data_IF_978751173357
#
_entry.id   IF_978751173357
#
_cell.length_a   1.000
_cell.length_b   1.000
_cell.length_c   1.000
_cell.angle_alpha   90.00
_cell.angle_beta   90.00
_cell.angle_gamma   90.00
#
_symmetry.space_group_name_H-M   'P 1'
#
loop_
_entity.id
_entity.type
_entity.pdbx_description
1 polymer ?
#
# COMPACT_ATOMS: atom_id res chain seq x y z
N UNK A 1 9.16 20.98 -21.74
CA UNK A 1 10.36 22.02 -20.97
C UNK A 1 10.41 20.77 -19.57
N UNK A 2 9.09 19.99 -18.97
CA UNK A 2 9.93 19.02 -17.62
C UNK A 2 10.62 17.98 -18.48
N UNK A 3 10.45 17.36 -19.80
CA UNK A 3 11.18 16.58 -20.36
C UNK A 3 12.47 16.64 -20.84
N UNK A 4 12.78 18.10 -21.22
CA UNK A 4 13.95 18.62 -21.07
C UNK A 4 14.86 18.79 -20.08
N UNK A 5 14.27 18.85 -18.84
CA UNK A 5 15.08 18.91 -17.64
C UNK A 5 14.96 17.42 -17.05
N UNK A 6 13.78 16.51 -16.83
CA UNK A 6 14.04 14.93 -16.17
C UNK A 6 13.59 13.85 -17.55
N UNK A 7 14.64 12.96 -17.23
CA UNK A 7 14.54 11.90 -18.25
C UNK A 7 12.73 10.96 -17.92
N UNK A 8 12.40 11.10 -16.77
CA UNK A 8 11.42 10.33 -16.47
C UNK A 8 9.66 11.31 -15.91
N UNK A 9 9.36 11.81 -16.86
CA UNK A 9 7.95 12.86 -16.84
C UNK A 9 6.68 12.04 -16.75
N UNK A 10 5.88 12.21 -15.76
CA UNK A 10 4.34 11.61 -15.54
C UNK A 10 3.67 12.85 -15.60
N UNK A 11 2.52 12.53 -16.26
CA UNK A 11 1.50 13.47 -16.27
C UNK A 11 0.09 12.61 -15.20
N UNK A 12 -0.40 13.55 -14.78
CA UNK A 12 -1.54 12.80 -13.79
C UNK A 12 -2.73 14.16 -13.72
N UNK A 13 -3.93 13.25 -14.58
CA UNK A 13 -5.04 13.72 -14.65
C UNK A 13 -5.82 13.73 -13.28
N UNK A 14 -5.66 14.54 -12.52
CA UNK A 14 -6.72 15.19 -11.11
C UNK A 14 -8.07 14.59 -11.14
N UNK A 15 -8.75 13.97 -10.98
CA UNK A 15 -10.07 13.95 -10.99
C UNK A 15 -10.77 13.29 -12.56
N UNK A 16 -10.37 12.19 -12.50
CA UNK A 16 -10.12 12.22 -14.08
C UNK A 16 -11.67 11.14 -14.24
N UNK A 17 -12.36 10.23 -13.27
CA UNK A 17 -13.26 10.06 -13.28
C UNK A 17 -14.39 10.77 -13.43
N UNK A 18 -14.33 11.95 -12.90
CA UNK A 18 -15.67 12.99 -13.25
C UNK A 18 -15.25 14.13 -14.62
N UNK A 19 -14.04 13.57 -15.54
CA UNK A 19 -14.10 14.40 -16.63
C UNK A 19 -14.80 13.96 -17.82
N UNK A 20 -15.01 14.94 -18.73
CA UNK A 20 -15.54 14.82 -20.29
C UNK A 20 -14.21 13.62 -20.75
N UNK A 21 -14.86 12.44 -21.45
CA UNK A 21 -14.10 11.33 -22.20
C UNK A 21 -13.25 12.05 -22.85
N UNK A 22 -13.75 12.60 -23.86
CA UNK A 22 -13.50 12.93 -25.13
C UNK A 22 -11.85 13.96 -24.57
N UNK A 23 -11.72 15.25 -23.36
CA UNK A 23 -10.87 15.98 -23.07
C UNK A 23 -10.22 15.10 -22.47
N UNK A 24 -10.70 14.30 -21.40
CA UNK A 24 -9.41 13.31 -21.15
C UNK A 24 -8.22 12.91 -21.59
N UNK A 25 -9.19 12.09 -22.97
CA UNK A 25 -7.85 11.36 -24.08
C UNK A 25 -7.26 12.08 -24.66
N UNK A 26 -8.24 13.69 -24.95
CA UNK A 26 -7.19 14.45 -25.66
C UNK A 26 -5.89 14.93 -24.59
N UNK A 27 -6.16 15.45 -23.44
CA UNK A 27 -5.24 15.25 -22.73
C UNK A 27 -4.12 14.45 -22.49
N UNK A 28 -4.64 13.24 -22.38
CA UNK A 28 -3.47 12.22 -22.36
C UNK A 28 -2.93 11.69 -23.33
N UNK A 29 -3.14 11.93 -24.71
CA UNK A 29 -1.95 12.11 -26.39
C UNK A 29 -1.66 13.33 -26.01
N UNK A 30 -1.77 14.57 -25.52
CA UNK A 30 -1.10 15.60 -25.49
C UNK A 30 -0.05 15.52 -24.65
N UNK A 31 -0.19 14.58 -23.26
CA UNK A 31 1.24 14.61 -22.74
C UNK A 31 2.03 13.48 -23.19
N UNK A 32 1.57 12.48 -23.57
CA UNK A 32 2.11 11.20 -24.23
C UNK A 32 2.86 11.89 -25.23
N UNK A 33 2.39 12.89 -26.05
CA UNK A 33 3.33 13.48 -27.41
C UNK A 33 4.26 14.65 -26.62
N UNK A 34 4.09 15.39 -25.49
CA UNK A 34 4.71 15.79 -25.36
C UNK A 34 6.18 15.22 -24.25
N UNK A 35 6.13 14.29 -24.20
CA UNK A 35 6.70 12.91 -23.67
C UNK A 35 6.94 12.39 -22.46
N UNK A 36 5.86 12.52 -21.74
CA UNK A 36 5.01 11.86 -20.79
C UNK A 36 5.23 10.10 -20.85
N UNK A 37 6.36 9.52 -20.08
CA UNK A 37 6.54 8.09 -19.98
C UNK A 37 4.72 6.99 -19.19
N UNK A 38 4.94 8.55 -18.21
CA UNK A 38 3.73 8.05 -17.41
C UNK A 38 2.54 8.75 -16.99
N UNK A 39 1.14 7.99 -17.09
CA UNK A 39 -0.09 9.17 -17.09
C UNK A 39 -0.41 7.87 -15.66
N UNK A 40 -1.20 9.10 -14.92
CA UNK A 40 -1.70 8.92 -13.48
C UNK A 40 -3.10 9.22 -13.50
N UNK A 41 -3.99 7.83 -13.57
CA UNK A 41 -5.13 8.49 -13.96
C UNK A 41 -5.66 8.85 -11.73
N UNK A 42 -6.24 9.41 -12.02
CA UNK A 42 -6.69 10.15 -10.15
C UNK A 42 -8.36 10.12 -9.76
N UNK A 43 -8.67 9.09 -8.89
CA UNK A 43 -10.09 9.34 -8.82
C UNK A 43 -10.01 9.84 -7.08
N UNK A 44 -10.54 11.52 -7.36
CA UNK A 44 -10.24 12.26 -6.12
C UNK A 44 -11.79 12.15 -5.57
N UNK A 45 -12.83 12.15 -6.08
CA UNK A 45 -14.20 12.01 -5.50
C UNK A 45 -14.16 10.78 -4.82
N UNK A 46 -13.75 9.55 -4.99
CA UNK A 46 -14.29 8.15 -4.63
C UNK A 46 -15.84 7.75 -5.01
N UNK A 47 -16.91 8.23 -6.13
CA UNK A 47 -17.68 7.80 -6.26
C UNK A 47 -17.95 6.46 -7.06
N UNK A 48 -16.69 6.53 -7.88
CA UNK A 48 -16.83 5.00 -8.42
C UNK A 48 -16.73 3.92 -7.27
N UNK A 49 -17.46 2.59 -7.84
CA UNK A 49 -17.16 1.47 -7.14
C UNK A 49 -15.65 0.95 -7.63
N UNK A 50 -15.08 0.05 -7.36
CA UNK A 50 -14.15 -0.39 -7.62
C UNK A 50 -13.86 -0.98 -8.98
N UNK A 51 -15.21 -1.89 -9.02
CA UNK A 51 -15.56 -2.92 -10.70
C UNK A 51 -15.61 -1.52 -11.60
N UNK A 52 -16.32 -0.69 -11.51
CA UNK A 52 -16.55 1.00 -12.16
C UNK A 52 -15.30 1.33 -12.53
N UNK A 53 -14.22 1.26 -11.27
CA UNK A 53 -13.24 2.19 -11.53
C UNK A 53 -12.09 1.05 -12.48
N UNK A 54 -12.73 0.18 -12.04
CA UNK A 54 -11.03 -1.18 -12.58
C UNK A 54 -11.53 -0.64 -14.59
N UNK A 55 -13.17 -1.08 -14.93
CA UNK A 55 -13.48 -0.88 -16.04
C UNK A 55 -13.30 0.15 -16.76
N UNK A 56 -13.10 1.81 -16.60
CA UNK A 56 -12.85 3.18 -17.06
C UNK A 56 -11.03 3.07 -17.19
N UNK A 57 -10.31 2.31 -15.83
CA UNK A 57 -8.77 2.28 -16.45
C UNK A 57 -8.64 1.08 -17.74
N UNK A 58 -9.50 0.00 -17.48
CA UNK A 58 -9.29 -0.81 -19.30
C UNK A 58 -9.61 0.02 -20.02
N UNK A 59 -10.56 1.02 -20.23
CA UNK A 59 -10.62 1.87 -21.20
C UNK A 59 -9.57 2.54 -21.51
N UNK A 60 -9.03 3.22 -20.53
CA UNK A 60 -7.97 4.26 -21.04
C UNK A 60 -6.97 3.34 -21.49
N UNK A 61 -6.42 2.01 -21.17
CA UNK A 61 -5.34 1.18 -21.31
C UNK A 61 -5.94 0.91 -22.91
N UNK A 62 -6.62 0.56 -23.50
CA UNK A 62 -7.31 0.22 -24.54
C UNK A 62 -7.00 1.54 -25.34
N UNK A 63 -7.74 2.62 -24.87
CA UNK A 63 -7.02 4.13 -25.60
C UNK A 63 -5.50 4.71 -25.98
N UNK A 64 -4.60 4.11 -24.99
CA UNK A 64 -3.14 4.52 -24.84
C UNK A 64 -2.53 3.50 -25.87
N UNK A 65 -2.90 2.58 -25.83
CA UNK A 65 -2.47 1.22 -26.57
C UNK A 65 -0.76 1.24 -26.09
N UNK A 66 -0.38 0.92 -25.03
CA UNK A 66 0.55 1.05 -24.37
C UNK A 66 1.75 1.87 -24.75
N UNK A 67 1.54 3.05 -25.09
CA UNK A 67 2.26 4.38 -25.60
C UNK A 67 3.16 4.48 -24.00
N UNK A 68 2.60 4.55 -23.24
CA UNK A 68 2.87 4.85 -21.54
C UNK A 68 2.38 4.09 -20.90
N UNK A 69 3.09 3.98 -19.45
CA UNK A 69 2.62 3.45 -18.53
C UNK A 69 1.66 3.71 -17.70
N UNK A 70 0.33 3.21 -17.38
CA UNK A 70 -0.33 3.65 -16.77
C UNK A 70 -0.44 3.34 -14.88
N UNK A 71 -0.43 4.84 -14.04
CA UNK A 71 -0.70 5.13 -13.34
C UNK A 71 -1.91 5.26 -12.23
N UNK A 72 -2.29 4.50 -11.51
CA UNK A 72 -3.22 5.19 -10.62
C UNK A 72 -3.17 5.80 -9.09
N UNK A 73 -4.04 6.81 -9.01
CA UNK A 73 -3.93 6.98 -7.92
C UNK A 73 -5.40 7.14 -6.89
N UNK A 74 -6.10 6.58 -5.89
CA UNK A 74 -7.48 5.97 -5.68
C UNK A 74 -7.56 7.43 -4.48
N UNK A 75 -8.39 7.92 -4.27
CA UNK A 75 -8.44 8.12 -2.77
C UNK A 75 -9.43 7.55 -2.02
N UNK A 76 -9.17 7.25 -0.63
CA UNK A 76 -9.91 6.22 0.50
C UNK A 76 -10.81 6.71 1.04
N UNK A 77 -11.41 7.78 0.72
CA UNK A 77 -12.50 8.46 1.49
C UNK A 77 -13.57 7.74 1.73
N UNK A 78 -13.89 6.61 1.36
CA UNK A 78 -14.95 5.44 1.18
C UNK A 78 -14.40 4.15 1.46
N UNK A 79 -13.22 4.27 1.89
CA UNK A 79 -12.47 2.80 2.32
C UNK A 79 -12.10 1.97 1.27
N UNK A 80 -11.92 2.33 0.28
CA UNK A 80 -11.98 1.04 -1.27
C UNK A 80 -10.62 1.56 -2.22
N UNK A 81 -9.67 2.31 -1.77
CA UNK A 81 -8.94 3.00 -2.71
C UNK A 81 -8.39 1.48 -2.56
N UNK A 82 -7.66 0.44 -1.85
CA UNK A 82 -6.51 -0.64 -1.82
C UNK A 82 -7.86 -1.92 -2.56
N UNK A 83 -8.75 -1.80 -2.78
CA UNK A 83 -9.74 -3.15 -3.58
C UNK A 83 -9.66 -2.19 -4.90
N UNK A 84 -9.93 -0.19 -5.32
CA UNK A 84 -10.24 -0.29 -6.59
C UNK A 84 -8.87 -0.39 -6.89
N UNK A 85 -7.70 -0.28 -6.24
CA UNK A 85 -6.21 -0.19 -6.84
C UNK A 85 -5.58 -1.81 -7.69
N UNK A 86 -5.61 -2.65 -6.46
CA UNK A 86 -5.92 -4.48 -7.08
C UNK A 86 -7.13 -4.09 -8.29
N UNK A 87 -7.59 -3.86 -8.38
CA UNK A 87 -8.84 -4.27 -9.39
C UNK A 87 -8.31 -3.20 -10.58
N UNK A 88 -7.97 -2.02 -10.90
CA UNK A 88 -7.34 -1.39 -11.54
C UNK A 88 -5.93 -2.41 -12.28
N UNK A 89 -4.99 -2.78 -11.64
CA UNK A 89 -3.71 -3.38 -11.62
C UNK A 89 -4.42 -4.78 -12.80
N UNK A 90 -5.45 -5.59 -12.57
CA UNK A 90 -6.01 -6.45 -12.97
C UNK A 90 -6.46 -5.99 -14.76
N UNK A 91 -6.73 -4.52 -14.69
CA UNK A 91 -7.28 -4.40 -15.75
C UNK A 91 -6.10 -3.15 -16.73
N UNK A 92 -4.84 -3.26 -15.84
CA UNK A 92 -3.63 -2.57 -17.16
C UNK A 92 -3.29 -1.36 -16.66
N UNK A 93 -3.48 -1.29 -15.31
CA UNK A 93 -2.48 -0.28 -13.93
C UNK A 93 -1.07 -0.94 -13.94
N UNK A 94 0.04 -0.23 -14.14
CA UNK A 94 1.20 -0.65 -14.06
C UNK A 94 2.34 -0.01 -13.00
N UNK A 95 0.92 0.34 -12.49
CA UNK A 95 1.70 1.39 -11.18
C UNK A 95 0.67 1.81 -9.97
N UNK A 96 1.04 1.84 -8.63
CA UNK A 96 -0.25 2.73 -8.15
C UNK A 96 0.53 3.23 -7.55
N UNK A 97 -0.47 4.09 -7.21
CA UNK A 97 0.47 5.79 -6.06
C UNK A 97 -0.35 5.58 -4.50
N UNK A 98 0.74 5.13 -3.82
CA UNK A 98 0.24 4.58 -1.67
C UNK A 98 0.91 5.97 -1.69
N UNK A 99 -0.03 6.23 -0.06
CA UNK A 99 1.12 7.09 1.02
C UNK A 99 0.91 6.58 2.66
N UNK A 100 1.91 6.96 3.10
CA UNK A 100 1.97 5.86 4.65
C UNK A 100 0.86 6.41 5.37
N UNK A 101 0.52 7.76 5.30
CA UNK A 101 -0.84 8.75 5.81
C UNK A 101 -1.25 9.51 4.79
N UNK A 102 -2.77 9.83 4.62
CA UNK A 102 -3.06 10.52 3.52
C UNK A 102 -4.50 9.82 3.05
N UNK A 103 -5.07 10.38 2.32
CA UNK A 103 -6.49 10.11 1.60
C UNK A 103 -6.48 9.13 0.29
N UNK A 104 -5.39 8.88 0.17
CA UNK A 104 -5.55 7.61 -1.10
C UNK A 104 -5.00 6.30 -0.44
N UNK A 105 -4.98 5.30 -1.14
CA UNK A 105 -4.48 4.13 -1.05
C UNK A 105 -3.17 3.60 0.70
N UNK A 106 -3.42 3.13 1.05
CA UNK A 106 -2.35 2.97 1.82
C UNK A 106 -1.89 1.57 2.00
N UNK A 107 -0.15 2.27 1.93
CA UNK A 107 0.72 1.20 1.56
C UNK A 107 0.91 0.23 2.04
N UNK A 108 0.83 -0.02 3.40
CA UNK A 108 0.47 -1.22 4.01
C UNK A 108 -0.67 -2.29 3.81
N UNK A 109 -2.04 -1.40 3.54
CA UNK A 109 -2.91 -2.31 3.32
C UNK A 109 -2.85 -2.45 1.76
N UNK A 110 -2.42 -2.04 0.89
CA UNK A 110 -2.27 -2.59 -0.07
C UNK A 110 -1.02 -3.61 -0.38
N UNK A 111 0.15 -3.27 0.22
CA UNK A 111 1.24 -4.54 0.23
C UNK A 111 0.42 -5.53 0.83
N UNK A 112 -0.07 -5.99 2.03
CA UNK A 112 -0.79 -6.68 2.74
C UNK A 112 -1.48 -7.22 1.46
N UNK A 113 -2.65 -6.46 0.80
CA UNK A 113 -3.71 -7.61 0.01
C UNK A 113 -2.77 -8.26 -1.33
N UNK A 114 -1.41 -7.56 -1.62
CA UNK A 114 -0.82 -8.01 -3.09
C UNK A 114 -0.17 -9.32 -2.01
N UNK A 115 -0.01 -9.53 -0.78
CA UNK A 115 0.66 -10.85 0.32
C UNK A 115 -0.10 -11.59 0.22
N UNK A 116 -1.47 -11.35 0.53
CA UNK A 116 -2.73 -12.42 0.58
C UNK A 116 -3.60 -13.02 -0.48
N UNK A 117 -3.70 -11.83 -1.44
CA UNK A 117 -4.41 -12.13 -2.99
C UNK A 117 -3.29 -12.20 -4.49
N UNK A 118 -2.50 -11.85 -3.66
CA UNK A 118 -1.32 -12.01 -4.92
C UNK A 118 -1.35 -12.79 -6.50
N UNK A 119 -1.29 -14.24 -5.21
CA UNK A 119 -1.17 -15.32 -6.14
C UNK A 119 -2.29 -15.72 -7.13
N UNK A 120 -3.57 -15.25 -6.57
CA UNK A 120 -4.83 -15.23 -6.91
C UNK A 120 -5.17 -14.62 -7.90
N UNK A 121 -4.38 -13.01 -8.24
CA UNK A 121 -4.65 -11.81 -8.96
C UNK A 121 -3.06 -11.82 -9.90
N UNK A 122 -2.55 -12.89 -9.86
CA UNK A 122 -1.39 -12.94 -11.23
C UNK A 122 -0.37 -12.20 -10.64
N UNK A 123 -0.48 -11.33 -9.95
CA UNK A 123 0.93 -10.61 -9.69
C UNK A 123 1.45 -10.53 -7.85
N UNK A 124 2.87 -10.29 -7.75
CA UNK A 124 3.70 -10.42 -6.73
C UNK A 124 4.17 -8.93 -6.10
N UNK A 125 4.88 -8.99 -5.06
CA UNK A 125 5.60 -7.94 -4.85
C UNK A 125 6.71 -8.49 -3.46
N UNK A 126 7.93 -8.01 -4.38
CA UNK A 126 9.34 -8.18 -3.22
C UNK A 126 8.76 -6.76 -1.90
N UNK A 127 8.09 -6.38 -1.78
CA UNK A 127 7.58 -5.73 -0.61
C UNK A 127 7.68 -6.56 1.07
N UNK A 128 8.80 -6.10 1.69
CA UNK A 128 8.54 -6.84 2.83
C UNK A 128 7.92 -6.15 4.20
N UNK A 129 7.12 -6.93 4.24
CA UNK A 129 6.01 -6.50 5.06
C UNK A 129 6.30 -5.80 6.34
N UNK A 130 6.76 -6.86 6.62
CA UNK A 130 8.13 -6.85 8.21
C UNK A 130 8.16 -5.44 8.05
N UNK A 131 9.12 -5.35 7.68
CA UNK A 131 9.87 -3.98 7.88
C UNK A 131 9.26 -3.14 7.33
N UNK A 132 8.76 -2.77 6.40
CA UNK A 132 7.32 -1.64 6.07
C UNK A 132 6.73 -1.70 7.16
N UNK A 133 6.35 -2.61 8.10
CA UNK A 133 4.94 -2.45 9.02
C UNK A 133 6.15 -1.61 10.11
N UNK A 134 7.45 -1.51 10.44
CA UNK A 134 8.36 -1.22 11.18
C UNK A 134 8.27 0.41 10.84
N UNK A 135 9.04 0.54 9.55
CA UNK A 135 9.17 1.88 9.21
C UNK A 135 8.21 2.73 9.09
N UNK A 136 6.68 2.43 9.09
CA UNK A 136 5.62 3.42 8.85
C UNK A 136 4.88 3.47 10.19
N UNK A 137 4.94 2.48 11.60
CA UNK A 137 4.86 2.74 12.89
C UNK A 137 6.20 4.05 13.44
N UNK A 138 7.40 4.01 12.65
CA UNK A 138 8.45 4.92 13.03
C UNK A 138 7.91 6.35 12.56
N UNK A 139 7.35 6.23 11.20
CA UNK A 139 7.04 7.85 10.64
C UNK A 139 5.72 8.37 11.35
N UNK A 140 5.27 7.09 11.99
CA UNK A 140 3.54 7.91 12.22
C UNK A 140 4.27 8.73 13.52
N UNK A 141 5.00 7.67 14.41
CA UNK A 141 5.57 8.22 15.23
C UNK A 141 6.46 9.97 15.43
N UNK A 142 6.99 10.03 14.59
CA UNK A 142 8.11 11.22 14.14
C UNK A 142 7.05 12.12 13.83
N UNK A 143 5.91 11.81 12.77
CA UNK A 143 4.97 12.88 12.09
C UNK A 143 3.60 13.15 13.06
N UNK A 144 3.82 12.73 14.44
CA UNK A 144 2.66 12.47 15.00
C UNK A 144 1.41 12.36 14.62
N UNK A 145 0.96 11.60 13.17
CA UNK A 145 0.33 11.21 12.70
C UNK A 145 -0.72 10.14 13.38
N UNK A 146 -1.98 9.63 12.87
CA UNK A 146 -2.69 9.33 13.38
C UNK A 146 -2.70 8.01 12.06
N UNK A 147 -2.32 7.31 12.12
CA UNK A 147 -2.44 6.38 11.05
C UNK A 147 -4.32 5.80 11.16
N UNK A 148 -5.01 6.65 10.09
CA UNK A 148 -6.21 6.38 9.79
C UNK A 148 -6.66 5.49 8.62
N UNK A 149 -5.76 4.47 8.92
CA UNK A 149 -5.85 3.12 8.40
C UNK A 149 -7.42 2.55 8.87
N UNK A 150 -8.24 3.08 8.22
CA UNK A 150 -9.71 1.73 8.58
C UNK A 150 -9.28 0.75 7.29
N UNK A 151 -8.29 0.20 8.01
CA UNK A 151 -7.84 -1.28 7.36
C UNK A 151 -8.51 -2.33 8.94
N UNK A 152 -9.78 -2.75 8.28
CA UNK A 152 -10.33 -3.85 9.89
C UNK A 152 -9.79 -5.31 9.36
N UNK A 153 -8.88 -5.43 9.06
CA UNK A 153 -7.94 -6.77 8.90
C UNK A 153 -6.90 -7.54 9.70
N UNK A 154 -6.41 -5.65 9.98
CA UNK A 154 -4.86 -6.56 10.88
C UNK A 154 -4.59 -5.55 11.65
N UNK A 155 -5.63 -4.75 12.56
CA UNK A 155 -5.45 -4.36 13.93
C UNK A 155 -6.41 -4.89 15.00
N UNK A 156 -6.31 -6.51 15.14
CA UNK A 156 -6.50 -6.49 16.76
C UNK A 156 -5.07 -6.36 17.07
N UNK A 157 -5.01 -4.82 17.64
CA UNK A 157 -4.32 -4.23 19.08
C UNK A 157 -4.31 -5.34 20.24
N UNK A 158 -4.18 -6.91 19.68
CA UNK A 158 -3.71 -7.28 20.97
C UNK A 158 -2.35 -6.75 21.60
N UNK A 159 -3.14 -5.63 22.78
CA UNK A 159 -1.86 -5.40 23.48
C UNK A 159 -1.36 -6.80 24.17
N UNK A 160 -0.73 -7.28 23.63
CA UNK A 160 0.18 -7.82 23.60
C UNK A 160 0.78 -8.17 25.09
N UNK A 161 0.83 -8.38 25.86
CA UNK A 161 1.03 -8.05 27.59
C UNK A 161 1.53 -9.67 27.82
N UNK A 162 3.24 -9.65 26.97
CA UNK A 162 4.06 -10.62 27.33
C UNK A 162 4.31 -10.55 29.07
N UNK A 163 4.56 -11.37 29.65
CA UNK A 163 4.84 -11.70 30.87
C UNK A 163 6.43 -13.10 31.18
N UNK A 164 6.77 -12.79 32.24
CA UNK A 164 7.87 -13.63 32.66
C UNK A 164 7.76 -14.96 32.92
N UNK A 165 6.64 -14.97 32.93
CA UNK A 165 5.58 -16.82 32.81
C UNK A 165 5.58 -17.25 31.41
N UNK A 166 5.21 -16.18 30.41
CA UNK A 166 5.51 -16.66 28.67
C UNK A 166 6.40 -17.49 28.61
N UNK A 167 5.54 -18.62 27.62
CA UNK A 167 6.50 -19.60 26.90
C UNK A 167 7.01 -19.13 25.53
N UNK A 168 7.79 -19.95 24.79
CA UNK A 168 8.41 -19.78 23.85
C UNK A 168 7.11 -19.76 22.69
N UNK A 169 6.09 -20.39 22.94
CA UNK A 169 4.94 -20.38 21.78
C UNK A 169 4.65 -18.74 21.55
N UNK A 170 3.79 -18.26 22.93
CA UNK A 170 3.33 -16.98 23.05
C UNK A 170 4.15 -15.86 22.72
N UNK A 171 5.37 -16.20 22.93
CA UNK A 171 6.43 -14.87 22.04
C UNK A 171 6.92 -15.13 20.81
N UNK A 172 6.53 -16.10 19.95
CA UNK A 172 6.47 -16.51 18.88
C UNK A 172 5.39 -16.18 17.92
N UNK A 173 4.21 -16.43 18.69
CA UNK A 173 2.95 -15.92 17.98
C UNK A 173 2.34 -14.31 18.84
N UNK A 174 3.18 -13.68 19.20
CA UNK A 174 3.56 -12.10 19.82
C UNK A 174 4.60 -11.84 18.56
N UNK A 175 5.40 -12.45 18.65
CA UNK A 175 6.07 -11.93 16.96
C UNK A 175 5.85 -12.03 15.92
N UNK A 176 5.23 -12.61 15.67
CA UNK A 176 4.15 -13.18 14.46
C UNK A 176 2.82 -11.81 14.49
N UNK A 177 2.19 -11.41 15.37
CA UNK A 177 1.66 -10.73 15.36
C UNK A 177 1.89 -9.17 15.10
N UNK A 178 3.03 -8.75 15.84
CA UNK A 178 4.09 -7.91 15.21
C UNK A 178 4.46 -8.04 13.97
N UNK A 179 4.30 -8.89 13.13
CA UNK A 179 4.96 -8.72 11.64
C UNK A 179 5.94 -9.46 11.05
N UNK A 180 6.76 -10.10 12.32
CA UNK A 180 7.79 -10.94 12.55
C UNK A 180 7.63 -12.60 12.09
N UNK A 181 8.71 -12.88 10.87
CA UNK A 181 8.31 -14.47 10.91
C UNK A 181 9.86 -14.71 10.87
N UNK A 182 9.73 -15.48 12.04
CA UNK A 182 10.88 -15.74 12.78
C UNK A 182 11.09 -17.62 12.41
N UNK A 183 12.58 -17.52 11.88
CA UNK A 183 13.07 -19.05 12.09
C UNK A 183 12.93 -20.08 13.51
N UNK A 184 13.06 -20.96 13.52
CA UNK A 184 13.23 -21.88 14.79
C UNK A 184 14.54 -21.24 15.58
N UNK A 185 15.17 -20.93 14.84
CA UNK A 185 16.58 -20.86 15.37
C UNK A 185 16.64 -19.53 16.04
N UNK A 186 15.86 -17.98 15.33
CA UNK A 186 15.62 -16.89 15.98
C UNK A 186 14.76 -16.88 16.89
N UNK A 187 14.10 -17.58 16.49
CA UNK A 187 12.89 -17.84 17.52
C UNK A 187 13.47 -18.19 18.92
N UNK A 188 14.50 -18.88 19.54
CA UNK A 188 15.24 -19.54 20.12
C UNK A 188 15.86 -18.57 20.98
N UNK A 189 16.49 -17.87 20.07
CA UNK A 189 17.36 -16.26 20.61
C UNK A 189 16.58 -15.48 20.96
N UNK A 190 15.76 -14.99 20.33
CA UNK A 190 14.12 -14.29 20.67
C UNK A 190 13.78 -14.35 21.99
N UNK A 191 13.39 -15.98 21.88
CA UNK A 191 12.63 -15.80 23.64
C UNK A 191 13.99 -15.99 24.82
N UNK A 192 15.20 -16.80 24.72
CA UNK A 192 16.59 -16.32 25.13
C UNK A 192 16.41 -15.05 26.22
N UNK A 193 16.71 -13.50 24.87
CA UNK A 193 16.75 -12.49 25.15
C UNK A 193 15.39 -11.90 25.77
N UNK A 194 14.25 -12.32 25.35
CA UNK A 194 12.86 -11.97 26.38
C UNK A 194 12.82 -12.73 27.88
N UNK A 195 13.34 -13.64 27.80
CA UNK A 195 13.62 -14.37 29.27
C UNK A 195 14.44 -13.02 30.10
N UNK A 196 15.75 -12.63 29.84
CA UNK A 196 16.70 -12.21 30.16
C UNK A 196 15.98 -10.52 30.65
N UNK A 197 15.72 -10.07 29.52
CA UNK A 197 14.83 -8.84 29.58
C UNK A 197 13.97 -8.94 30.81
N UNK A 198 12.75 -9.70 31.02
CA UNK A 198 11.61 -10.01 31.50
C UNK A 198 12.41 -10.15 33.14
N UNK A 199 13.30 -11.08 33.64
CA UNK A 199 14.02 -11.48 34.92
C UNK A 199 14.51 -10.07 35.45
N UNK A 200 15.22 -9.03 34.57
CA UNK A 200 15.56 -7.60 34.80
C UNK A 200 14.49 -6.85 35.07
N UNK A 201 13.10 -6.71 34.55
CA UNK A 201 11.83 -5.83 35.20
C UNK A 201 11.37 -5.85 36.24
N UNK A 202 11.32 -7.53 36.67
CA UNK A 202 11.14 -8.27 38.12
C UNK A 202 12.11 -7.83 39.20
N UNK A 203 13.16 -7.09 39.10
CA UNK A 203 13.97 -6.37 39.87
C UNK A 203 14.42 -5.36 40.44
N UNK A 204 12.95 -4.04 39.60
CA UNK A 204 12.92 -3.00 39.83
C UNK A 204 11.72 -2.96 40.23
N UNK A 205 10.85 -3.25 40.57
CA UNK A 205 9.59 -3.06 41.03
C UNK A 205 9.23 -2.63 42.56
#
# INVERSE_FOLDING_TARGET
YAKEKCGDTEFCAMDATRADKAFLYEMIDTAIAAGAGIITVSDDAAEQMPDEFAAFIAEIAAHMGGKAEISVMCSDKNGLASAASVMAVKQGADSVKTAVSGDITALEGFAAMIKNCGDTCGFCSDIKNTELNRIIKQIVRITGGKTDTAAPIAAEQSGITLDGSDGKDAVVSAAAALGYDLSDEDAQKVYEEFRRVAAKKKVGA
#
